data_IF_838041577422
#
_entry.id   IF_838041577422
#
_cell.length_a   1.000
_cell.length_b   1.000
_cell.length_c   1.000
_cell.angle_alpha   90.00
_cell.angle_beta   90.00
_cell.angle_gamma   90.00
#
_symmetry.space_group_name_H-M   'P 1'
#
loop_
_entity.id
_entity.type
_entity.pdbx_description
1 polymer ?
#
# COMPACT_ATOMS: atom_id res chain seq x y z
N UNK A 1 -2.65 6.19 -4.08
CA UNK A 1 -0.94 6.66 -4.37
C UNK A 1 -0.73 7.98 -5.06
N UNK A 2 -1.68 8.39 -6.51
CA UNK A 2 -1.86 9.66 -6.31
C UNK A 2 -2.42 11.10 -5.40
N UNK A 3 -3.27 10.56 -4.72
CA UNK A 3 -3.79 11.74 -3.79
C UNK A 3 -2.71 11.28 -2.72
N UNK A 4 -2.29 10.57 -2.25
CA UNK A 4 -1.30 10.32 -0.87
C UNK A 4 -0.09 11.16 -1.49
N UNK A 5 -0.26 11.70 -2.31
CA UNK A 5 0.86 12.36 -3.36
C UNK A 5 2.12 12.01 -3.47
N UNK A 6 2.32 10.61 -4.25
CA UNK A 6 3.36 9.74 -4.21
C UNK A 6 3.59 9.24 -5.79
N UNK A 7 2.71 9.78 -6.73
CA UNK A 7 2.83 9.96 -8.19
C UNK A 7 2.01 11.07 -8.68
N UNK A 8 2.07 11.33 -9.85
CA UNK A 8 0.97 11.59 -10.58
C UNK A 8 0.37 10.80 -11.66
N UNK A 9 -1.09 11.22 -12.24
CA UNK A 9 -1.47 10.05 -13.59
C UNK A 9 -1.24 10.60 -14.20
N UNK A 10 -1.50 10.13 -15.63
CA UNK A 10 -1.58 10.88 -16.64
C UNK A 10 -2.68 9.93 -17.79
N UNK A 11 -3.64 10.46 -17.73
CA UNK A 11 -5.06 10.09 -18.48
C UNK A 11 -4.77 9.99 -20.26
N UNK A 12 -4.91 9.12 -20.61
CA UNK A 12 -4.85 8.96 -22.33
C UNK A 12 -5.02 9.66 -22.98
N UNK A 13 -6.49 9.96 -23.22
CA UNK A 13 -6.94 10.97 -23.34
C UNK A 13 -6.23 12.57 -23.84
N UNK A 14 -5.38 12.66 -22.76
CA UNK A 14 -4.55 13.76 -22.57
C UNK A 14 -2.69 13.57 -22.61
N UNK A 15 -2.60 12.69 -23.42
CA UNK A 15 -1.31 12.22 -23.65
C UNK A 15 -0.71 12.72 -24.57
N UNK A 16 -0.04 13.90 -24.17
CA UNK A 16 1.34 14.77 -25.54
C UNK A 16 2.25 14.72 -24.79
N UNK A 17 3.13 14.94 -25.65
CA UNK A 17 4.32 15.03 -25.70
C UNK A 17 4.76 16.43 -24.16
N UNK A 18 3.72 17.10 -24.40
CA UNK A 18 4.24 18.76 -23.18
C UNK A 18 3.77 18.37 -22.19
N UNK A 19 2.33 17.41 -21.74
CA UNK A 19 2.29 16.97 -20.58
C UNK A 19 2.88 15.81 -20.00
N UNK A 20 3.16 15.24 -20.87
CA UNK A 20 4.51 14.13 -20.46
C UNK A 20 5.41 14.89 -19.61
N UNK A 21 6.55 15.67 -21.11
CA UNK A 21 7.41 16.26 -20.08
C UNK A 21 7.36 17.36 -18.77
N UNK A 22 5.75 18.53 -18.43
CA UNK A 22 5.49 18.91 -17.71
C UNK A 22 5.56 18.21 -16.43
N UNK A 23 5.21 16.64 -16.30
CA UNK A 23 4.60 15.67 -15.40
C UNK A 23 6.34 14.70 -15.03
N UNK A 24 6.66 14.72 -15.71
CA UNK A 24 8.31 14.18 -15.52
C UNK A 24 8.85 15.78 -14.42
N UNK A 25 9.01 16.74 -15.53
CA UNK A 25 9.81 17.72 -14.60
C UNK A 25 9.23 18.46 -13.29
N UNK A 26 7.86 17.80 -12.67
CA UNK A 26 7.04 18.23 -11.80
C UNK A 26 7.88 17.29 -10.87
N UNK A 27 7.63 15.79 -11.04
CA UNK A 27 8.04 14.49 -10.35
C UNK A 27 10.17 14.76 -9.83
N UNK A 28 10.81 15.21 -10.68
CA UNK A 28 11.73 15.44 -10.29
C UNK A 28 12.35 16.94 -9.42
N UNK A 29 11.29 17.88 -9.72
CA UNK A 29 11.51 19.18 -8.89
C UNK A 29 11.24 19.09 -7.78
N UNK A 30 10.21 18.26 -7.77
CA UNK A 30 9.22 18.52 -6.35
C UNK A 30 9.81 17.14 -5.64
N UNK A 31 10.58 17.95 -4.44
CA UNK A 31 11.07 16.75 -3.81
C UNK A 31 9.95 16.44 -2.86
N UNK A 32 8.69 16.55 -2.72
CA UNK A 32 7.93 15.81 -2.02
C UNK A 32 7.50 14.60 -2.35
N UNK A 33 7.31 14.24 -3.88
CA UNK A 33 7.54 12.97 -3.97
C UNK A 33 8.13 11.71 -3.81
N UNK A 34 9.45 12.44 -3.73
CA UNK A 34 10.93 11.39 -3.21
C UNK A 34 10.48 10.73 -1.64
N UNK A 35 9.98 12.20 -0.69
CA UNK A 35 9.99 12.11 0.35
C UNK A 35 8.71 11.45 1.16
N UNK A 36 7.86 11.65 0.44
CA UNK A 36 6.39 10.88 0.90
C UNK A 36 6.64 9.01 -0.17
N UNK A 37 7.36 8.78 -1.42
CA UNK A 37 7.47 7.58 -1.45
C UNK A 37 8.63 6.97 -0.43
N UNK A 38 9.76 7.47 0.11
CA UNK A 38 10.67 6.84 1.09
C UNK A 38 9.76 6.80 2.23
N UNK A 39 8.97 7.79 2.94
CA UNK A 39 8.15 7.49 4.08
C UNK A 39 7.23 6.16 3.83
N UNK A 40 6.37 6.12 2.76
CA UNK A 40 5.54 4.84 2.55
C UNK A 40 6.48 3.73 2.49
N UNK A 41 7.39 3.16 1.58
CA UNK A 41 8.30 2.55 2.01
C UNK A 41 9.14 1.75 3.11
N UNK A 42 9.24 2.96 4.10
CA UNK A 42 9.50 2.56 5.44
C UNK A 42 8.44 2.04 5.70
N UNK A 43 7.38 2.34 5.93
CA UNK A 43 5.84 2.15 6.36
C UNK A 43 5.35 0.56 5.82
N UNK A 44 5.77 0.68 4.79
CA UNK A 44 5.72 -1.00 4.28
C UNK A 44 6.63 -1.85 4.51
N UNK A 45 7.60 -1.66 4.90
CA UNK A 45 8.54 -2.43 5.50
C UNK A 45 8.21 -2.87 6.75
N UNK A 46 7.58 -1.79 7.68
CA UNK A 46 7.15 -1.84 9.15
C UNK A 46 6.44 -2.84 9.56
N UNK A 47 4.89 -3.03 8.51
CA UNK A 47 3.80 -3.44 8.40
C UNK A 47 3.88 -4.75 8.86
N UNK A 48 5.28 -5.51 8.44
CA UNK A 48 4.80 -6.87 8.69
C UNK A 48 3.70 -7.72 8.15
N UNK A 49 3.42 -7.21 7.06
CA UNK A 49 1.82 -7.61 6.33
C UNK A 49 1.56 -9.38 6.38
N UNK A 50 2.73 -10.08 6.71
CA UNK A 50 2.43 -11.44 6.71
C UNK A 50 2.26 -12.16 7.09
N UNK A 51 3.16 -11.93 8.39
CA UNK A 51 2.98 -12.14 9.64
C UNK A 51 1.99 -11.65 10.54
N UNK A 52 1.39 -10.33 10.17
CA UNK A 52 0.44 -10.12 10.74
C UNK A 52 -0.92 -10.90 10.36
N UNK A 53 -0.55 -11.27 8.95
CA UNK A 53 -2.08 -11.87 8.34
C UNK A 53 -1.97 -13.52 8.81
N UNK A 54 -0.83 -13.92 9.40
CA UNK A 54 -0.66 -15.83 9.60
C UNK A 54 -1.02 -15.52 11.14
N UNK A 55 -0.77 -14.45 11.87
CA UNK A 55 -1.04 -14.20 13.40
C UNK A 55 -2.42 -13.69 13.64
N UNK A 56 -3.26 -13.51 12.37
CA UNK A 56 -4.58 -13.23 12.53
C UNK A 56 -5.01 -14.85 12.43
N UNK A 57 -4.87 -15.52 11.19
CA UNK A 57 -5.02 -17.10 10.72
C UNK A 57 -5.09 -17.70 11.75
N UNK A 58 -3.94 -17.59 12.91
CA UNK A 58 -3.82 -19.01 14.10
C UNK A 58 -4.96 -18.18 15.01
N UNK A 59 -5.17 -16.96 15.17
CA UNK A 59 -6.25 -16.64 16.36
C UNK A 59 -7.67 -17.37 15.54
N UNK A 60 -8.40 -16.96 14.61
CA UNK A 60 -9.15 -17.65 14.27
C UNK A 60 -9.19 -18.98 14.43
N UNK A 61 -8.19 -19.89 13.87
CA UNK A 61 -8.39 -21.41 13.91
C UNK A 61 -8.72 -21.62 15.46
N UNK A 62 -7.43 -21.28 16.33
CA UNK A 62 -7.89 -21.59 17.78
C UNK A 62 -8.78 -21.43 18.17
N UNK A 63 -9.68 -20.17 17.99
CA UNK A 63 -11.06 -19.82 17.88
C UNK A 63 -12.10 -20.82 17.61
N UNK A 64 -11.97 -21.47 16.59
CA UNK A 64 -12.98 -22.44 15.67
C UNK A 64 -12.60 -23.58 16.27
N UNK A 65 -11.84 -23.94 17.12
CA UNK A 65 -11.51 -25.05 17.91
C UNK A 65 -11.82 -25.31 19.10
N UNK A 66 -12.10 -24.08 19.36
CA UNK A 66 -13.13 -23.79 20.71
C UNK A 66 -14.37 -23.89 20.92
N UNK A 67 -15.09 -23.63 19.74
CA UNK A 67 -16.11 -24.45 19.64
C UNK A 67 -16.76 -25.66 19.40
N UNK A 68 -15.65 -26.01 18.65
CA UNK A 68 -15.79 -27.77 18.23
C UNK A 68 -15.46 -28.92 19.23
N UNK A 69 -14.87 -28.50 20.53
CA UNK A 69 -14.78 -29.53 21.35
C UNK A 69 -16.14 -29.13 22.06
N UNK A 70 -16.96 -27.90 22.20
CA UNK A 70 -18.10 -27.50 23.06
C UNK A 70 -19.19 -28.40 22.58
N UNK A 71 -19.55 -28.36 21.69
CA UNK A 71 -20.59 -29.62 21.08
C UNK A 71 -20.54 -30.88 20.65
N UNK A 72 -19.19 -31.49 20.89
CA UNK A 72 -19.05 -32.99 21.58
C UNK A 72 -19.23 -33.53 22.91
N UNK A 73 -20.21 -32.63 23.68
CA UNK A 73 -20.51 -33.24 25.48
C UNK A 73 -22.07 -33.01 25.32
#
# INVERSE_FOLDING_TARGET
MRELGVCETLDYDSLSPASLFEKIDMLLKDGKYRDKAAQFSEMAKQMNGTKRAADIIIELSERIQCYQVKNDT
#
